data_IF_692014035992
#
_entry.id   IF_692014035992
#
_cell.length_a   1.000
_cell.length_b   1.000
_cell.length_c   1.000
_cell.angle_alpha   90.00
_cell.angle_beta   90.00
_cell.angle_gamma   90.00
#
_symmetry.space_group_name_H-M   'P 1'
#
loop_
_entity.id
_entity.type
_entity.pdbx_description
1 polymer ?
#
# COMPACT_ATOMS: atom_id res chain seq x y z
N UNK A 1 19.89 12.11 -6.64
CA UNK A 1 18.93 12.73 -5.39
C UNK A 1 17.63 12.49 -5.37
N UNK A 2 16.97 11.93 -5.89
CA UNK A 2 15.81 11.93 -5.55
C UNK A 2 15.64 9.74 -5.24
N UNK A 3 16.66 9.42 -5.86
CA UNK A 3 16.13 7.66 -5.48
C UNK A 3 16.44 7.64 -3.92
N UNK A 4 17.79 8.92 -3.29
CA UNK A 4 18.10 8.55 -2.19
C UNK A 4 16.93 9.08 -1.16
N UNK A 5 16.55 10.68 -1.68
CA UNK A 5 15.47 10.46 -1.05
C UNK A 5 13.98 9.59 -0.77
N UNK A 6 13.76 9.00 -1.92
CA UNK A 6 13.10 7.63 -1.88
C UNK A 6 12.72 6.49 -0.92
N UNK A 7 14.35 6.66 -1.07
CA UNK A 7 15.03 5.01 -0.05
C UNK A 7 15.04 5.93 1.45
N UNK A 8 15.39 7.10 2.05
CA UNK A 8 15.11 7.58 3.14
C UNK A 8 13.75 7.55 3.68
N UNK A 9 12.65 7.76 2.77
CA UNK A 9 11.01 7.76 2.80
C UNK A 9 10.56 6.64 3.27
N UNK A 10 11.06 5.62 2.35
CA UNK A 10 10.60 4.23 2.59
C UNK A 10 11.34 2.90 2.48
N UNK A 11 12.69 3.55 2.81
CA UNK A 11 13.31 2.10 3.14
C UNK A 11 13.03 0.87 2.42
N UNK A 12 13.42 1.32 1.34
CA UNK A 12 13.91 0.76 -0.05
C UNK A 12 13.67 0.62 -0.99
N UNK A 13 14.06 -0.23 -1.91
CA UNK A 13 14.81 0.79 -3.49
C UNK A 13 13.69 0.98 -4.58
N UNK A 14 13.00 2.20 -5.23
CA UNK A 14 12.49 2.12 -6.11
C UNK A 14 12.34 1.12 -7.24
N UNK A 15 11.27 0.98 -7.55
CA UNK A 15 10.80 -0.08 -8.28
C UNK A 15 10.99 -0.31 -9.60
N UNK A 16 10.94 1.11 -10.61
CA UNK A 16 11.05 1.02 -11.81
C UNK A 16 12.43 1.91 -12.10
N UNK A 17 13.35 2.84 -11.34
CA UNK A 17 14.08 4.12 -11.71
C UNK A 17 13.60 4.59 -12.38
N UNK A 18 12.77 5.28 -12.45
CA UNK A 18 11.75 5.87 -13.10
C UNK A 18 11.06 6.73 -12.42
N UNK A 19 11.55 7.81 -12.02
CA UNK A 19 10.85 9.18 -11.19
C UNK A 19 9.83 9.59 -11.34
N UNK A 20 9.14 9.50 -12.31
CA UNK A 20 7.18 9.41 -12.64
C UNK A 20 6.67 8.48 -11.87
N UNK A 21 7.30 7.51 -12.31
CA UNK A 21 6.31 5.90 -11.79
C UNK A 21 5.99 5.55 -10.30
N UNK A 22 7.70 5.69 -9.84
CA UNK A 22 8.50 5.79 -8.25
C UNK A 22 7.34 7.12 -7.61
N UNK A 23 7.11 8.18 -8.30
CA UNK A 23 7.20 9.44 -7.95
C UNK A 23 5.46 9.20 -7.31
N UNK A 24 4.56 8.91 -8.64
CA UNK A 24 3.71 9.26 -9.21
C UNK A 24 2.68 8.64 -7.72
N UNK A 25 2.62 6.94 -7.95
CA UNK A 25 2.16 6.56 -6.83
C UNK A 25 2.13 6.89 -5.44
N UNK A 26 3.40 7.41 -4.79
CA UNK A 26 2.98 8.14 -3.41
C UNK A 26 2.43 9.36 -3.05
N UNK A 27 2.38 9.94 -4.54
CA UNK A 27 1.88 11.44 -4.72
C UNK A 27 0.13 11.31 -4.57
N UNK A 28 -0.13 10.32 -5.76
CA UNK A 28 -1.86 9.62 -5.48
C UNK A 28 -2.55 9.02 -4.27
N UNK A 29 -1.23 8.15 -3.60
CA UNK A 29 -1.64 7.87 -2.65
C UNK A 29 -2.46 8.43 -1.28
N UNK A 30 -1.08 9.51 -1.06
CA UNK A 30 -1.16 10.20 0.00
C UNK A 30 -2.43 11.14 -0.14
N UNK A 31 -2.26 11.72 -1.21
CA UNK A 31 -3.79 12.53 -1.24
C UNK A 31 -5.38 11.54 -1.17
N UNK A 32 -5.30 10.27 -1.59
CA UNK A 32 -6.30 9.62 -1.62
C UNK A 32 -6.50 9.36 0.12
N UNK A 33 -5.17 8.52 0.11
CA UNK A 33 -5.34 8.17 1.89
C UNK A 33 -5.88 9.26 2.78
N UNK A 34 -5.52 10.60 1.95
CA UNK A 34 -5.74 11.91 3.29
C UNK A 34 -7.43 11.83 3.30
N UNK A 35 -7.42 11.84 2.23
CA UNK A 35 -9.59 11.96 2.21
C UNK A 35 -10.33 10.94 2.72
N UNK A 36 -9.62 9.56 2.68
CA UNK A 36 -10.08 8.75 2.96
C UNK A 36 -10.26 8.30 4.91
N UNK A 37 -8.78 9.24 5.12
CA UNK A 37 -8.71 9.21 6.61
C UNK A 37 -9.79 9.52 7.19
N UNK A 38 -10.25 11.21 6.96
CA UNK A 38 -10.89 12.14 6.94
C UNK A 38 -12.04 11.38 7.43
N UNK A 39 -12.70 11.12 6.43
CA UNK A 39 -14.02 10.44 6.20
C UNK A 39 -14.42 9.36 7.23
N UNK A 40 -13.26 8.36 7.20
CA UNK A 40 -13.45 6.90 8.31
C UNK A 40 -13.04 7.43 9.66
N UNK A 41 -12.45 8.24 10.08
CA UNK A 41 -11.58 8.72 11.21
C UNK A 41 -13.15 9.87 11.81
N UNK A 42 -13.69 10.08 10.81
CA UNK A 42 -15.05 10.80 11.77
C UNK A 42 -16.40 9.75 11.40
N UNK A 43 -16.48 8.93 10.89
CA UNK A 43 -16.99 7.80 11.17
C UNK A 43 -17.49 6.53 12.41
N UNK A 44 -15.92 6.74 12.34
CA UNK A 44 -15.08 6.53 13.86
C UNK A 44 -15.87 7.11 15.21
N UNK A 45 -15.73 8.22 15.01
CA UNK A 45 -16.36 9.23 16.02
C UNK A 45 -17.67 9.23 16.29
N UNK A 46 -18.39 9.28 14.53
CA UNK A 46 -19.93 9.00 14.65
C UNK A 46 -20.23 7.80 15.66
N UNK A 47 -19.88 6.92 15.22
CA UNK A 47 -20.33 5.90 15.48
C UNK A 47 -19.93 4.71 16.97
N UNK A 48 -18.75 5.82 17.41
CA UNK A 48 -18.52 5.85 18.82
C UNK A 48 -17.28 4.62 19.51
N UNK A 49 -17.14 4.49 18.20
CA UNK A 49 -15.84 3.13 17.65
C UNK A 49 -14.68 3.96 18.66
N UNK A 50 -14.44 5.30 18.79
CA UNK A 50 -13.52 6.26 19.19
C UNK A 50 -13.87 7.66 19.53
N UNK A 51 -13.63 7.73 21.00
CA UNK A 51 -13.99 8.81 21.74
C UNK A 51 -12.82 10.02 22.38
N UNK A 52 -11.26 9.53 22.24
CA UNK A 52 -10.40 10.27 22.52
C UNK A 52 -9.58 11.31 21.03
N UNK A 53 -9.47 11.65 21.24
CA UNK A 53 -8.70 12.98 20.60
C UNK A 53 -7.08 12.07 20.10
N UNK A 54 -6.64 11.20 21.21
CA UNK A 54 -5.21 10.46 20.86
C UNK A 54 -5.62 9.69 19.57
N UNK A 55 -6.71 8.53 20.22
CA UNK A 55 -7.12 7.47 19.47
C UNK A 55 -7.09 8.20 18.25
N UNK A 56 -8.02 9.12 17.65
CA UNK A 56 -8.47 10.15 16.33
C UNK A 56 -7.37 10.00 15.77
N UNK A 57 -6.38 10.86 15.93
CA UNK A 57 -4.91 11.51 15.99
C UNK A 57 -3.77 10.13 15.63
N UNK A 58 -3.87 8.84 16.37
CA UNK A 58 -3.35 7.49 15.60
C UNK A 58 -4.24 7.45 14.62
N UNK A 59 -5.20 6.71 14.32
CA UNK A 59 -5.73 6.33 12.95
C UNK A 59 -5.78 7.18 11.73
N UNK A 60 -5.82 8.92 11.95
CA UNK A 60 -5.34 9.88 11.27
C UNK A 60 -3.66 9.70 10.29
N UNK A 61 -3.09 9.30 11.20
CA UNK A 61 -1.56 9.07 10.84
C UNK A 61 -1.22 7.79 10.43
N UNK A 62 -1.69 7.00 11.49
CA UNK A 62 -1.70 5.43 10.98
C UNK A 62 -2.34 5.25 9.07
N UNK A 63 -3.64 5.42 9.03
CA UNK A 63 -4.17 6.08 7.53
C UNK A 63 -3.04 6.88 6.18
N UNK A 64 -2.84 7.58 6.58
CA UNK A 64 -1.98 8.87 5.70
C UNK A 64 -0.71 8.25 5.95
N UNK A 65 -0.12 7.99 6.56
CA UNK A 65 1.34 7.68 6.78
C UNK A 65 1.77 6.19 6.69
N UNK A 66 1.24 5.29 7.32
CA UNK A 66 1.59 3.77 7.38
C UNK A 66 0.97 3.15 6.58
N UNK A 67 -0.14 3.32 5.93
CA UNK A 67 -0.82 2.85 4.58
C UNK A 67 -0.21 2.99 3.45
N UNK A 68 -0.21 4.54 3.41
CA UNK A 68 0.94 5.27 2.18
C UNK A 68 2.16 4.15 2.05
N UNK A 69 3.25 4.49 3.59
CA UNK A 69 4.47 2.87 3.44
C UNK A 69 3.54 1.57 2.98
N UNK A 70 2.36 1.24 3.41
CA UNK A 70 2.77 -0.69 3.26
C UNK A 70 2.44 -0.43 1.90
N UNK A 71 1.49 0.21 1.49
CA UNK A 71 1.32 0.17 -0.27
C UNK A 71 2.76 -0.08 -1.39
N UNK A 72 3.29 1.17 -0.90
CA UNK A 72 4.59 1.27 -1.54
C UNK A 72 5.47 0.19 -1.50
N UNK A 73 5.24 -0.35 0.19
CA UNK A 73 6.35 -1.39 0.27
C UNK A 73 6.00 -2.45 -0.36
N UNK A 74 4.59 -2.67 -0.37
CA UNK A 74 3.88 -3.96 -1.38
C UNK A 74 3.75 -4.07 -2.56
N UNK A 75 3.84 -3.13 -3.08
CA UNK A 75 4.09 -2.59 -4.42
C UNK A 75 5.94 -2.84 -4.98
N UNK A 76 6.58 -2.34 -4.15
CA UNK A 76 7.86 -2.67 -4.78
C UNK A 76 8.48 -3.94 -4.49
N UNK A 77 7.85 -5.08 -3.58
CA UNK A 77 7.99 -5.92 -3.25
C UNK A 77 7.69 -7.09 -4.65
N UNK A 78 6.00 -6.21 -5.16
CA UNK A 78 5.75 -7.33 -6.17
C UNK A 78 6.19 -7.14 -7.22
N UNK A 79 6.22 -6.21 -7.73
CA UNK A 79 7.26 -5.58 -8.99
C UNK A 79 8.50 -6.32 -9.13
N UNK A 80 9.31 -5.91 -8.02
CA UNK A 80 10.84 -6.74 -7.88
C UNK A 80 10.74 -8.44 -7.62
N UNK A 81 9.87 -8.91 -7.35
CA UNK A 81 9.68 -10.56 -7.21
C UNK A 81 8.71 -11.09 -8.58
N UNK A 82 7.99 -10.31 -9.43
CA UNK A 82 6.94 -10.55 -10.33
C UNK A 82 7.45 -11.74 -11.14
N UNK A 83 8.42 -11.76 -11.40
CA UNK A 83 8.87 -13.24 -12.53
C UNK A 83 8.77 -14.44 -11.07
N UNK A 84 8.99 -14.53 -9.83
CA UNK A 84 8.81 -15.33 -9.21
C UNK A 84 7.26 -15.64 -8.49
N UNK A 85 6.44 -14.89 -8.62
CA UNK A 85 4.87 -14.85 -8.29
C UNK A 85 4.30 -15.52 -9.36
N UNK A 86 4.85 -15.38 -10.89
CA UNK A 86 4.24 -15.95 -11.77
C UNK A 86 4.15 -17.50 -11.85
N UNK A 87 5.16 -18.33 -11.29
CA UNK A 87 4.67 -19.64 -11.37
C UNK A 87 3.99 -20.33 -10.05
N UNK A 88 3.98 -19.29 -9.43
CA UNK A 88 3.29 -19.77 -7.84
C UNK A 88 1.40 -19.34 -8.61
N UNK A 89 0.98 -18.80 -9.03
CA UNK A 89 -0.01 -18.44 -9.89
C UNK A 89 -0.65 -19.63 -10.91
N UNK A 90 0.35 -19.61 -12.31
CA UNK A 90 0.29 -20.49 -12.44
C UNK A 90 -0.17 -22.20 -12.01
N UNK A 91 0.81 -22.53 -11.00
CA UNK A 91 0.84 -23.74 -10.39
C UNK A 91 -0.46 -24.28 -9.28
N UNK A 92 -1.04 -22.57 -9.19
CA UNK A 92 -2.51 -22.76 -8.42
C UNK A 92 -3.24 -22.68 -9.29
N UNK A 93 -3.19 -22.08 -10.20
CA UNK A 93 -4.48 -22.47 -11.64
C UNK A 93 -4.16 -23.57 -12.02
N UNK A 94 -3.48 -24.70 -12.41
CA UNK A 94 -3.23 -25.79 -13.23
C UNK A 94 -3.85 -26.90 -11.71
N UNK A 95 -3.64 -26.28 -10.89
CA UNK A 95 -4.11 -27.20 -9.53
C UNK A 95 -5.62 -26.81 -10.03
N UNK A 96 -6.52 -26.00 -9.27
CA UNK A 96 -7.45 -25.86 -9.67
C UNK A 96 -8.18 -26.02 -10.92
N UNK A 97 -8.32 -26.03 -12.08
CA UNK A 97 -7.85 -26.80 -13.75
C UNK A 97 -8.59 -28.01 -13.41
N UNK A 98 -7.32 -28.94 -12.70
CA UNK A 98 -6.73 -30.50 -12.52
C UNK A 98 -8.38 -30.37 -11.32
N UNK A 99 -8.72 -30.02 -10.36
CA UNK A 99 -9.69 -30.37 -9.62
C UNK A 99 -10.99 -30.11 -10.01
N UNK A 100 -11.15 -29.46 -11.34
CA UNK A 100 -12.62 -28.46 -11.76
C UNK A 100 -12.89 -29.80 -13.08
N UNK A 101 -12.11 -30.06 -13.59
CA UNK A 101 -12.07 -30.87 -15.00
C UNK A 101 -11.63 -32.84 -14.90
N UNK A 102 -11.09 -32.97 -14.20
CA UNK A 102 -10.49 -34.33 -13.52
C UNK A 102 -11.53 -34.71 -12.07
#
# INVERSE_FOLDING_TARGET
>A
MWEEIFKLIFFIEPASGNIIIDLFLPIVLTGTLYRISYRTVGEMYSDGLISSSIAGSFFHWFIRMGLVYIVIFAFNLIVNHITSFLPVIAIGILIYLYKKYI
#
